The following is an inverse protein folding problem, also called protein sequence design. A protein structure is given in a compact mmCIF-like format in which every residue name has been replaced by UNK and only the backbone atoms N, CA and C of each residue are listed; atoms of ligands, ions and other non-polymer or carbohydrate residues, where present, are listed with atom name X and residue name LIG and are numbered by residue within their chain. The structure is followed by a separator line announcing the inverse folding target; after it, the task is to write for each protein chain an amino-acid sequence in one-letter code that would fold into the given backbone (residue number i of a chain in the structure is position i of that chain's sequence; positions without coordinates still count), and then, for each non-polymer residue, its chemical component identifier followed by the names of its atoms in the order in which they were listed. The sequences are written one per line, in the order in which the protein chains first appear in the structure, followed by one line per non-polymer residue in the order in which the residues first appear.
data_IF_086515109940
#
_entry.id   IF_086515109940
#
_cell.length_a   1.000
_cell.length_b   1.000
_cell.length_c   1.000
_cell.angle_alpha   90.00
_cell.angle_beta   90.00
_cell.angle_gamma   90.00
#
_symmetry.space_group_name_H-M   'P 1'
#
loop_
_entity.id
_entity.type
_entity.pdbx_description
1 polymer ?
#
# COMPACT_ATOMS: atom_id res chain seq x y z
N UNK A 1 -6.05 -12.76 26.15
CA UNK A 1 -5.87 -11.65 25.01
C UNK A 1 -7.14 -10.63 25.43
N UNK A 2 -6.64 -9.54 25.55
CA UNK A 2 -7.33 -7.75 25.66
C UNK A 2 -8.79 -8.23 24.95
N UNK A 3 -9.85 -7.99 25.60
CA UNK A 3 -11.28 -8.29 24.75
C UNK A 3 -10.87 -6.82 24.00
N UNK A 4 -11.24 -6.36 22.78
CA UNK A 4 -11.54 -5.27 21.77
C UNK A 4 -12.56 -4.56 22.88
N UNK A 5 -12.63 -2.92 22.03
CA UNK A 5 -13.74 -2.52 22.48
C UNK A 5 -13.71 -1.46 21.00
N UNK A 6 -14.71 -1.78 20.12
CA UNK A 6 -14.89 -1.05 18.82
C UNK A 6 -15.46 -0.27 18.63
N UNK A 7 -16.28 0.46 20.20
CA UNK A 7 -17.50 1.51 20.45
C UNK A 7 -16.33 3.10 19.64
N UNK A 8 -14.75 3.01 20.20
CA UNK A 8 -14.24 4.52 19.62
C UNK A 8 -14.16 4.19 18.17
N UNK A 9 -13.44 3.23 17.70
CA UNK A 9 -13.51 3.03 16.49
C UNK A 9 -14.09 3.49 14.79
N UNK A 10 -13.27 4.36 14.09
CA UNK A 10 -13.72 5.40 12.93
C UNK A 10 -13.78 4.29 12.04
N UNK A 11 -15.11 3.56 10.99
CA UNK A 11 -14.78 2.70 9.75
C UNK A 11 -15.76 3.68 9.08
N UNK A 12 -15.47 2.72 7.78
CA UNK A 12 -15.58 3.84 6.91
C UNK A 12 -16.10 2.42 5.93
N UNK A 13 -17.21 2.53 5.34
CA UNK A 13 -18.12 1.65 4.09
C UNK A 13 -18.00 2.30 3.41
N UNK A 14 -17.98 2.07 1.91
CA UNK A 14 -17.75 2.17 0.71
C UNK A 14 -18.16 1.35 -0.45
N UNK A 15 -19.31 1.39 -0.86
CA UNK A 15 -19.99 0.30 -1.98
C UNK A 15 -20.83 1.12 -2.59
N UNK A 16 -20.83 0.63 -3.94
CA UNK A 16 -21.71 1.00 -4.91
C UNK A 16 -23.39 1.06 -4.72
N UNK A 17 -23.69 -0.85 -4.02
CA UNK A 17 -25.11 -1.29 -3.58
C UNK A 17 -25.19 -1.01 -2.32
N UNK A 18 -26.86 0.11 -2.40
CA UNK A 18 -26.87 0.41 -1.08
C UNK A 18 -27.13 -0.70 0.23
N UNK A 19 -27.68 -2.25 -0.38
CA UNK A 19 -28.03 -3.10 0.39
C UNK A 19 -27.05 -3.30 1.18
N UNK A 20 -25.12 -3.72 0.51
CA UNK A 20 -24.29 -4.09 0.94
C UNK A 20 -23.56 -2.99 2.07
N UNK A 21 -24.20 -1.71 1.84
CA UNK A 21 -23.46 -0.90 2.32
C UNK A 21 -24.21 -1.09 3.76
N UNK A 22 -25.83 -1.23 3.85
CA UNK A 22 -26.67 -1.00 5.30
C UNK A 22 -26.63 -2.54 5.72
N UNK A 23 -25.87 -3.52 5.00
CA UNK A 23 -25.62 -5.14 5.68
C UNK A 23 -24.37 -5.04 6.35
N UNK A 24 -23.17 -4.18 5.79
CA UNK A 24 -21.71 -4.02 6.84
C UNK A 24 -22.19 -3.38 8.18
N UNK A 25 -22.57 -2.21 7.62
CA UNK A 25 -22.84 -1.07 8.81
C UNK A 25 -24.11 -1.75 10.07
N UNK A 26 -25.09 -2.78 9.60
CA UNK A 26 -25.85 -3.32 10.48
C UNK A 26 -24.74 -4.43 11.32
N UNK A 27 -23.98 -5.15 10.76
CA UNK A 27 -22.64 -5.81 11.23
C UNK A 27 -21.79 -5.26 12.26
N UNK A 28 -21.63 -4.73 11.67
CA UNK A 28 -20.67 -3.76 12.61
C UNK A 28 -21.18 -2.85 13.86
N UNK A 29 -22.48 -2.44 13.85
CA UNK A 29 -23.22 -1.96 14.78
C UNK A 29 -23.37 -3.15 16.09
N UNK A 30 -24.06 -4.30 15.20
CA UNK A 30 -24.16 -5.54 16.21
C UNK A 30 -22.82 -6.11 16.96
N UNK A 31 -21.43 -5.48 16.60
CA UNK A 31 -20.28 -6.14 16.56
C UNK A 31 -19.47 -5.14 17.88
N UNK A 32 -20.71 -3.69 18.07
CA UNK A 32 -20.07 -2.76 18.58
C UNK A 32 -19.29 -1.37 18.31
N UNK A 33 -19.41 -1.82 16.81
CA UNK A 33 -18.77 -0.04 16.27
C UNK A 33 -20.13 0.79 16.66
N UNK A 34 -19.58 2.30 17.07
CA UNK A 34 -20.48 3.37 16.59
C UNK A 34 -20.48 4.52 16.26
N UNK A 35 -19.36 4.36 15.37
CA UNK A 35 -18.78 5.59 14.68
C UNK A 35 -18.52 4.56 12.99
N UNK A 36 -19.55 4.31 12.42
CA UNK A 36 -19.67 4.00 11.17
C UNK A 36 -20.35 5.00 9.77
N UNK A 37 -19.13 5.60 9.05
CA UNK A 37 -19.80 6.38 7.61
C UNK A 37 -20.05 5.22 6.37
N UNK A 38 -20.99 5.40 5.74
CA UNK A 38 -21.16 5.05 4.58
C UNK A 38 -20.90 5.89 3.42
N UNK A 39 -20.65 5.41 1.85
CA UNK A 39 -21.03 6.20 0.99
C UNK A 39 -20.84 5.07 -0.25
N UNK A 40 -21.36 6.00 -1.32
CA UNK A 40 -21.02 4.96 -2.32
C UNK A 40 -20.22 5.43 -3.72
N UNK A 41 -18.93 5.85 -2.78
CA UNK A 41 -18.37 7.02 -3.74
C UNK A 41 -16.57 6.84 -2.74
N UNK A 42 -15.81 6.67 -3.55
CA UNK A 42 -14.37 6.55 -2.50
C UNK A 42 -14.20 8.24 -2.38
N UNK A 43 -15.08 9.29 -3.05
CA UNK A 43 -14.95 10.58 -2.15
C UNK A 43 -14.58 10.72 -0.71
N UNK A 44 -15.25 9.88 -0.01
CA UNK A 44 -15.35 9.75 1.76
C UNK A 44 -13.32 9.79 1.73
N UNK A 45 -13.30 8.96 1.02
CA UNK A 45 -11.76 8.40 2.04
C UNK A 45 -10.57 9.27 0.93
N UNK A 46 -10.74 10.35 0.16
CA UNK A 46 -9.99 11.23 -0.19
C UNK A 46 -10.35 12.11 0.43
N UNK A 47 -11.39 12.54 0.63
CA UNK A 47 -11.43 13.58 1.45
C UNK A 47 -10.92 13.61 2.85
N UNK A 48 -11.08 12.23 3.16
CA UNK A 48 -10.72 12.37 4.91
C UNK A 48 -9.29 12.16 4.91
N UNK A 49 -8.53 11.75 3.69
CA UNK A 49 -7.14 11.97 3.52
C UNK A 49 -6.73 13.46 3.22
N UNK A 50 -7.31 14.15 2.62
CA UNK A 50 -7.17 15.86 2.19
C UNK A 50 -7.24 16.40 3.58
N UNK A 51 -8.38 15.72 4.80
CA UNK A 51 -8.44 16.72 6.19
C UNK A 51 -7.54 16.17 6.79
N UNK A 52 -6.76 14.89 6.68
CA UNK A 52 -5.63 14.12 7.63
C UNK A 52 -6.83 13.51 8.54
N UNK A 53 -7.75 13.54 8.87
CA UNK A 53 -8.64 12.44 9.76
C UNK A 53 -9.06 11.09 9.19
N UNK A 54 -8.48 10.33 8.66
CA UNK A 54 -8.30 8.88 8.40
C UNK A 54 -9.18 8.12 9.41
N UNK A 55 -10.05 7.15 8.78
CA UNK A 55 -10.66 6.33 9.71
C UNK A 55 -9.72 4.82 9.94
N UNK A 56 -10.19 4.08 11.09
CA UNK A 56 -9.45 3.38 11.73
C UNK A 56 -9.23 2.21 10.95
N UNK A 57 -10.22 1.90 9.97
CA UNK A 57 -10.87 0.76 9.03
C UNK A 57 -11.42 1.49 7.85
N UNK A 58 -11.19 0.75 6.71
CA UNK A 58 -11.90 1.03 5.55
C UNK A 58 -12.37 -0.59 5.01
N UNK A 59 -13.50 -0.50 4.33
CA UNK A 59 -13.80 -1.28 4.01
C UNK A 59 -14.82 -1.09 2.43
N UNK A 60 -14.45 -1.30 1.41
CA UNK A 60 -14.58 -0.87 0.19
C UNK A 60 -14.78 -1.68 -0.74
N UNK A 61 -15.45 -1.64 -2.00
CA UNK A 61 -16.25 -2.21 -3.00
C UNK A 61 -14.40 -1.99 -3.84
N UNK A 62 -14.10 -2.66 -4.59
CA UNK A 62 -12.59 -3.09 -6.00
C UNK A 62 -13.22 -2.73 -7.07
N UNK A 63 -14.81 -2.59 -7.37
CA UNK A 63 -14.98 -2.99 -8.67
C UNK A 63 -16.12 -2.06 -8.71
N UNK A 64 -15.77 -0.54 -8.77
CA UNK A 64 -16.40 0.49 -8.82
C UNK A 64 -16.54 0.91 -10.58
N UNK A 65 -17.52 1.34 -11.34
CA UNK A 65 -17.22 1.86 -12.52
C UNK A 65 -16.59 2.63 -13.14
N UNK A 66 -16.63 4.22 -12.37
CA UNK A 66 -16.00 5.10 -12.43
C UNK A 66 -14.70 5.34 -11.67
N UNK A 67 -14.30 4.34 -10.88
CA UNK A 67 -13.32 4.85 -9.47
C UNK A 67 -12.69 3.89 -9.32
N UNK A 68 -10.86 3.72 -9.77
CA UNK A 68 -10.18 2.46 -9.01
C UNK A 68 -9.76 2.67 -7.78
N UNK A 69 -10.34 1.74 -6.94
CA UNK A 69 -10.28 1.24 -5.58
C UNK A 69 -8.75 0.66 -5.31
N UNK A 70 -8.26 -0.30 -6.46
CA UNK A 70 -7.10 -0.41 -6.19
C UNK A 70 -5.78 0.42 -6.46
N UNK A 71 -5.75 0.98 -7.30
CA UNK A 71 -5.39 2.70 -7.86
C UNK A 71 -5.10 3.46 -6.49
N UNK A 72 -6.22 3.89 -6.09
CA UNK A 72 -6.53 4.73 -4.61
C UNK A 72 -5.73 4.02 -3.51
N UNK A 73 -5.54 3.07 -3.50
CA UNK A 73 -5.34 2.32 -2.57
C UNK A 73 -3.51 2.15 -2.72
N UNK A 74 -3.07 1.45 -3.54
CA UNK A 74 -1.50 1.83 -4.28
C UNK A 74 -1.22 3.22 -3.75
N UNK A 75 -1.63 3.90 -4.35
CA UNK A 75 -1.58 5.68 -3.90
C UNK A 75 -1.18 5.94 -2.24
N UNK A 76 -1.98 6.05 -1.69
CA UNK A 76 -1.86 5.48 -0.47
C UNK A 76 -0.79 4.71 0.13
N UNK A 77 -0.27 3.32 -0.07
CA UNK A 77 0.69 2.88 0.34
C UNK A 77 1.69 2.98 -0.33
N UNK A 78 1.58 4.17 -1.42
CA UNK A 78 3.43 4.33 -1.90
C UNK A 78 3.39 6.16 -0.96
N UNK A 79 2.03 6.28 -0.21
CA UNK A 79 2.90 7.71 -0.01
C UNK A 79 2.63 9.14 -0.96
N UNK A 80 1.65 8.56 -2.06
CA UNK A 80 1.50 9.68 -2.90
C UNK A 80 0.21 10.50 -2.62
N UNK A 81 -1.07 9.89 -1.80
CA UNK A 81 -1.80 10.45 -1.05
C UNK A 81 -1.58 10.15 0.61
N UNK A 82 -1.84 10.92 1.31
CA UNK A 82 -1.69 11.43 2.68
C UNK A 82 0.02 10.78 3.17
N UNK A 83 -0.24 10.62 5.02
CA UNK A 83 1.21 10.14 5.43
C UNK A 83 1.04 8.88 6.03
N UNK A 84 -0.04 7.86 6.28
CA UNK A 84 -0.47 6.93 6.58
C UNK A 84 -0.74 5.78 5.75
N UNK A 85 0.77 4.85 5.26
CA UNK A 85 0.60 3.83 4.03
C UNK A 85 0.16 2.81 4.64
N UNK A 86 -0.09 2.78 6.77
CA UNK A 86 -1.07 1.40 6.77
C UNK A 86 -2.19 1.41 7.32
N UNK A 87 -2.66 2.48 6.58
CA UNK A 87 -4.06 2.15 7.25
C UNK A 87 -4.93 0.41 6.73
N UNK A 88 -5.72 0.44 7.55
CA UNK A 88 -6.00 -0.71 7.35
C UNK A 88 -7.48 -1.01 6.29
N UNK A 89 -7.56 -2.08 5.20
CA UNK A 89 -8.31 -2.33 4.58
C UNK A 89 -8.49 -3.45 3.75
N UNK A 90 -9.80 -3.49 3.95
CA UNK A 90 -10.94 -4.70 3.10
C UNK A 90 -11.17 -4.36 2.29
N UNK A 91 -10.87 -5.26 1.27
CA UNK A 91 -11.39 -5.16 -0.62
C UNK A 91 -13.12 -5.76 -0.54
N UNK A 92 -13.91 -5.42 -0.83
CA UNK A 92 -15.19 -6.44 -1.36
C UNK A 92 -15.15 -6.72 -2.86
N UNK A 93 -15.22 -7.57 -3.24
CA UNK A 93 -15.69 -7.95 -5.21
C UNK A 93 -16.66 -8.60 -5.01
N UNK A 94 -17.24 -8.80 -6.36
CA UNK A 94 -18.09 -9.52 -7.06
C UNK A 94 -17.06 -10.87 -8.30
N UNK A 95 -17.24 -11.61 -8.14
CA UNK A 95 -16.28 -12.86 -8.69
C UNK A 95 -15.60 -12.75 -8.97
N UNK A 96 -14.43 -12.19 -8.20
CA UNK A 96 -13.08 -12.26 -8.21
C UNK A 96 -12.27 -12.90 -8.93
N UNK A 97 -12.02 -12.55 -10.10
CA UNK A 97 -11.28 -13.07 -11.09
C UNK A 97 -9.66 -13.17 -10.55
N UNK A 98 -8.85 -14.31 -11.37
CA UNK A 98 -7.58 -14.02 -10.88
C UNK A 98 -6.60 -12.76 -11.15
N UNK A 99 -7.16 -12.34 -12.44
CA UNK A 99 -6.65 -11.03 -12.65
C UNK A 99 -7.05 -10.32 -11.76
N UNK A 100 -8.26 -10.09 -11.27
CA UNK A 100 -8.44 -8.86 -9.95
C UNK A 100 -7.86 -8.92 -8.84
N UNK A 101 -7.93 -9.93 -8.60
CA UNK A 101 -7.37 -10.91 -7.47
C UNK A 101 -5.49 -10.26 -7.30
N UNK A 102 -4.78 -10.75 -8.30
CA UNK A 102 -3.84 -10.09 -8.44
C UNK A 102 -3.65 -8.42 -8.13
N UNK A 103 -4.52 -7.58 -8.88
CA UNK A 103 -4.45 -6.46 -8.86
C UNK A 103 -4.86 -5.83 -7.59
N UNK A 104 -6.29 -6.48 -6.62
CA UNK A 104 -5.64 -6.13 -5.24
C UNK A 104 -4.57 -6.49 -4.57
N UNK A 105 -4.20 -7.42 -4.70
CA UNK A 105 -2.81 -8.12 -3.99
C UNK A 105 -1.62 -7.14 -4.02
N UNK A 106 -1.69 -6.34 -5.56
CA UNK A 106 -0.44 -5.61 -5.75
C UNK A 106 -0.69 -4.05 -5.51
N UNK A 107 -2.14 -3.84 -5.34
CA UNK A 107 -2.73 -2.64 -4.89
C UNK A 107 -2.10 -2.55 -3.23
N UNK A 108 -2.17 -3.29 -2.51
CA UNK A 108 -1.46 -3.82 -1.20
C UNK A 108 -2.67 -3.80 -0.42
N UNK A 109 -4.09 -4.41 -0.59
CA UNK A 109 -4.81 -4.41 0.54
C UNK A 109 -4.88 -5.65 1.71
N UNK A 110 -5.09 -5.26 3.01
CA UNK A 110 -4.93 -5.88 3.74
C UNK A 110 -5.52 -7.50 3.46
N UNK A 111 -6.83 -7.20 3.33
CA UNK A 111 -7.99 -8.60 3.23
C UNK A 111 -9.09 -8.29 2.12
N UNK A 112 -9.15 -9.40 1.72
CA UNK A 112 -10.56 -9.47 0.58
C UNK A 112 -11.68 -10.06 1.01
N UNK A 113 -12.60 -10.16 0.17
CA UNK A 113 -14.14 -10.87 0.65
C UNK A 113 -14.68 -10.79 -0.31
N UNK A 114 -14.95 -12.10 -0.97
CA UNK A 114 -16.21 -12.17 -2.30
C UNK A 114 -17.39 -11.79 -2.11
N UNK A 115 -18.58 -11.53 -3.12
CA UNK A 115 -19.73 -11.29 -2.76
C UNK A 115 -20.23 -12.18 -3.34
N UNK A 116 -21.42 -12.76 -3.44
CA UNK A 116 -22.23 -12.55 -1.77
C UNK A 116 -21.73 -13.18 -0.42
N UNK A 117 -21.46 -12.50 0.77
CA UNK A 117 -20.90 -12.85 1.65
C UNK A 117 -21.81 -13.04 3.00
N UNK A 118 -21.36 -13.80 3.88
CA UNK A 118 -21.78 -13.79 5.25
C UNK A 118 -21.57 -12.92 6.33
N UNK A 119 -22.40 -12.43 7.24
CA UNK A 119 -21.92 -11.49 8.69
C UNK A 119 -20.71 -12.16 9.15
N UNK A 120 -20.75 -13.72 8.99
CA UNK A 120 -19.43 -14.07 9.85
C UNK A 120 -18.24 -13.94 9.42
N UNK A 121 -18.27 -14.20 7.70
CA UNK A 121 -17.36 -13.99 6.68
C UNK A 121 -16.23 -12.70 6.86
N UNK A 122 -17.30 -11.57 6.92
CA UNK A 122 -16.99 -10.12 7.32
C UNK A 122 -16.54 -9.84 8.43
N UNK A 123 -16.77 -10.25 9.25
CA UNK A 123 -16.42 -10.59 10.83
C UNK A 123 -15.39 -10.93 10.93
N UNK A 124 -14.90 -11.61 10.77
CA UNK A 124 -13.50 -12.83 10.52
C UNK A 124 -12.67 -12.00 10.14
N UNK A 125 -12.92 -11.23 8.90
CA UNK A 125 -12.05 -10.73 8.34
C UNK A 125 -11.68 -9.37 9.56
N UNK A 126 -12.67 -8.77 9.62
CA UNK A 126 -12.48 -7.77 11.02
C UNK A 126 -11.67 -7.92 11.76
N UNK A 127 -11.46 -9.15 12.61
CA UNK A 127 -11.00 -9.87 13.94
C UNK A 127 -9.68 -10.21 13.30
N UNK A 128 -9.48 -10.75 12.19
CA UNK A 128 -8.44 -11.14 11.84
C UNK A 128 -7.07 -9.81 11.22
N UNK A 129 -7.78 -8.71 10.78
CA UNK A 129 -6.90 -7.57 10.74
C UNK A 129 -6.72 -6.89 12.39
N UNK A 130 -7.69 -6.51 13.06
CA UNK A 130 -7.05 -6.54 14.19
C UNK A 130 -6.68 -7.45 15.13
N UNK A 131 -6.18 -8.69 14.84
CA UNK A 131 -5.49 -9.17 16.04
C UNK A 131 -4.22 -9.54 15.61
N UNK A 132 -4.76 -10.15 14.37
CA UNK A 132 -3.46 -11.16 13.00
C UNK A 132 -2.92 -10.29 12.22
N UNK A 133 -3.09 -9.37 11.88
CA UNK A 133 -2.86 -8.17 10.67
C UNK A 133 -1.34 -8.92 10.26
N UNK A 134 -1.39 -9.25 8.98
CA UNK A 134 0.10 -9.46 8.56
C UNK A 134 1.17 -8.52 8.24
N UNK A 135 2.28 -9.04 8.51
CA UNK A 135 3.07 -8.36 8.22
C UNK A 135 3.48 -7.40 6.90
N UNK A 136 4.17 -6.09 6.52
CA UNK A 136 4.21 -5.62 5.54
C UNK A 136 5.77 -6.04 5.01
N UNK A 137 5.67 -6.06 3.38
CA UNK A 137 7.11 -6.18 2.71
C UNK A 137 6.42 -5.17 2.18
N UNK A 138 8.31 -4.83 1.98
CA UNK A 138 8.76 -3.43 0.82
C UNK A 138 9.50 -4.02 -0.12
N UNK A 139 9.25 -3.92 -1.62
CA UNK A 139 10.43 -3.28 -2.58
C UNK A 139 10.39 -2.44 -3.33
N UNK A 140 10.81 -2.09 -4.21
CA UNK A 140 11.21 -0.67 -4.76
C UNK A 140 9.77 0.19 -5.10
N UNK A 141 8.81 -0.47 -5.80
CA UNK A 141 7.20 -0.29 -5.71
C UNK A 141 6.53 -0.88 -5.19
N UNK A 142 6.04 -1.13 -4.71
CA UNK A 142 5.20 -2.36 -3.59
C UNK A 142 5.46 -2.07 -2.21
N UNK A 143 4.25 -1.67 -1.03
CA UNK A 143 4.28 -1.74 -0.07
C UNK A 143 2.90 -2.41 0.59
N UNK A 144 2.96 -3.32 1.22
CA UNK A 144 1.91 -4.44 1.16
C UNK A 144 1.95 -5.69 1.96
N UNK A 145 1.21 -6.24 2.61
CA UNK A 145 0.95 -7.49 3.70
C UNK A 145 1.61 -8.38 3.18
N UNK A 146 2.63 -9.12 3.51
CA UNK A 146 3.32 -10.48 3.35
C UNK A 146 2.58 -11.29 2.89
N UNK A 147 2.27 -12.03 1.16
CA UNK A 147 1.41 -12.72 1.13
C UNK A 147 2.63 -14.15 0.77
N UNK A 148 3.79 -14.17 1.48
CA UNK A 148 4.63 -15.09 1.01
C UNK A 148 4.56 -16.21 2.16
N UNK A 149 3.71 -17.39 1.52
CA UNK A 149 3.93 -18.47 2.84
C UNK A 149 5.03 -19.43 2.51
N UNK A 150 5.94 -19.59 1.97
CA UNK A 150 7.48 -20.10 2.16
C UNK A 150 8.54 -18.92 2.24
N UNK A 151 8.84 -18.53 3.97
CA UNK A 151 10.16 -17.60 3.61
C UNK A 151 11.01 -18.28 3.03
N UNK A 152 11.26 -18.25 1.69
CA UNK A 152 12.81 -18.54 0.87
C UNK A 152 13.23 -17.00 0.84
N UNK A 153 12.34 -15.95 0.98
CA UNK A 153 12.40 -14.48 0.20
C UNK A 153 13.70 -14.02 1.60
N UNK A 154 14.28 -13.09 0.96
CA UNK A 154 15.15 -12.21 2.16
C UNK A 154 14.97 -10.86 2.51
N UNK A 155 13.72 -10.76 1.64
CA UNK A 155 12.70 -9.54 2.23
C UNK A 155 12.14 -8.98 3.19
N UNK A 156 13.00 -8.02 4.08
CA UNK A 156 12.28 -8.10 5.14
C UNK A 156 10.92 -7.96 5.89
N UNK A 157 10.43 -8.25 6.85
CA UNK A 157 9.35 -8.14 7.00
C UNK A 157 9.10 -7.37 8.29
N UNK A 158 7.75 -6.07 8.21
CA UNK A 158 7.26 -4.95 9.17
C UNK A 158 6.32 -5.37 10.15
N UNK A 159 6.06 -5.46 11.21
CA UNK A 159 5.20 -4.91 11.73
C UNK A 159 5.02 -3.53 11.95
N UNK A 160 3.81 -3.20 11.25
CA UNK A 160 3.24 -2.11 10.89
C UNK A 160 1.96 -1.71 11.96
N UNK A 161 1.86 -0.31 12.05
CA UNK A 161 1.01 0.53 12.70
C UNK A 161 -0.77 -0.05 12.54
N UNK A 162 -1.49 -0.33 12.99
CA UNK A 162 -2.68 -1.04 13.02
C UNK A 162 -4.01 -0.15 13.26
N UNK A 163 -4.14 1.14 13.05
CA UNK A 163 -5.27 1.95 13.48
C UNK A 163 -6.40 1.48 14.32
N UNK A 164 -6.74 0.23 13.50
CA UNK A 164 -7.81 -0.59 14.40
C UNK A 164 -7.79 -1.18 15.65
N UNK A 165 -6.36 -1.53 15.84
CA UNK A 165 -5.94 -2.46 17.33
C UNK A 165 -6.05 -1.17 18.07
N UNK A 166 -4.98 -0.08 17.34
CA UNK A 166 -4.61 0.59 18.64
C UNK A 166 -5.76 1.71 18.84
N UNK A 167 -6.65 1.61 18.34
CA UNK A 167 -7.92 2.38 19.19
C UNK A 167 -8.87 1.23 19.92
N UNK A 168 -9.19 0.07 19.08
CA UNK A 168 -9.95 -1.00 19.86
C UNK A 168 -9.28 -2.21 21.04
N UNK A 169 -8.02 -2.47 20.92
CA UNK A 169 -7.50 -3.04 21.97
C UNK A 169 -6.95 -2.27 22.69
N UNK A 170 -5.63 -1.50 22.09
CA UNK A 170 -4.34 -1.10 22.89
C UNK A 170 -4.65 -0.19 24.14
N UNK A 171 -5.59 0.78 22.90
CA UNK A 171 -6.59 2.07 23.72
C UNK A 171 -5.56 3.26 23.33
N UNK A 172 -4.53 2.78 22.52
CA UNK A 172 -3.87 4.29 21.68
C UNK A 172 -4.31 5.28 21.84
N UNK A 173 -3.69 6.47 22.22
CA UNK A 173 -3.93 8.23 21.46
C UNK A 173 -3.96 8.86 20.20
N UNK A 174 -4.46 8.97 19.30
CA UNK A 174 -4.44 8.99 18.10
C UNK A 174 -2.94 9.70 17.72
N UNK A 175 -2.45 11.00 18.70
CA UNK A 175 -1.12 11.27 18.37
C UNK A 175 -0.05 10.33 18.79
N UNK A 176 -0.36 9.52 19.59
CA UNK A 176 0.91 8.41 19.73
C UNK A 176 0.68 7.49 18.84
N UNK A 177 -0.29 6.95 18.06
CA UNK A 177 -0.37 6.21 16.67
C UNK A 177 0.15 7.19 15.55
N UNK A 178 -0.08 8.21 15.13
CA UNK A 178 0.65 9.37 14.18
C UNK A 178 2.29 8.74 14.69
N UNK A 179 2.44 8.91 16.40
CA UNK A 179 3.81 9.39 16.00
C UNK A 179 4.82 8.17 15.41
N UNK A 180 4.41 6.68 16.04
CA UNK A 180 4.46 5.40 15.31
C UNK A 180 4.55 5.17 13.98
N UNK A 181 3.39 5.75 13.21
CA UNK A 181 3.74 5.52 11.70
C UNK A 181 4.34 6.66 11.49
N UNK A 182 4.98 7.92 11.93
CA UNK A 182 6.39 8.82 11.25
C UNK A 182 7.31 7.47 11.58
N UNK A 183 8.05 7.35 13.15
CA UNK A 183 8.69 6.04 12.98
C UNK A 183 9.03 4.79 11.56
N UNK A 184 7.93 4.43 11.65
CA UNK A 184 8.00 3.59 10.81
C UNK A 184 7.82 3.61 9.59
N UNK A 185 7.50 4.64 8.98
CA UNK A 185 7.72 5.51 7.80
C UNK A 185 9.06 5.65 7.02
N UNK A 186 9.75 6.47 8.51
CA UNK A 186 11.30 5.86 8.30
C UNK A 186 12.29 5.20 8.20
N UNK A 187 11.62 3.95 8.68
CA UNK A 187 12.50 2.68 8.52
C UNK A 187 12.13 1.78 6.91
N UNK A 188 10.60 2.28 6.79
CA UNK A 188 10.69 1.52 5.54
C UNK A 188 10.95 2.10 4.08
N UNK A 189 10.63 3.72 4.75
CA UNK A 189 11.56 4.40 3.64
C UNK A 189 13.00 4.06 3.05
N UNK A 190 13.76 4.05 4.59
CA UNK A 190 15.39 3.39 4.63
C UNK A 190 15.57 1.73 3.36
N UNK A 191 14.65 0.49 3.87
CA UNK A 191 14.59 -0.25 3.57
C UNK A 191 14.27 0.07 2.03
N UNK A 192 13.57 0.55 1.57
CA UNK A 192 12.95 0.94 0.06
C UNK A 192 14.44 1.77 -0.42
N UNK A 193 14.67 2.35 -0.47
CA UNK A 193 16.17 3.11 -0.67
C UNK A 193 17.25 2.11 -0.63
N UNK A 194 17.57 0.90 -0.15
CA UNK A 194 18.62 0.46 0.28
C UNK A 194 18.44 -0.80 -1.01
N UNK A 195 17.11 -1.46 -1.03
CA UNK A 195 16.28 -1.98 -2.00
C UNK A 195 16.68 -1.95 -3.55
N UNK A 196 16.09 -0.13 -3.76
CA UNK A 196 16.69 0.68 -4.98
C UNK A 196 18.21 0.96 -5.57
N UNK A 197 18.56 0.78 -4.42
CA UNK A 197 20.33 1.02 -4.82
C UNK A 197 20.83 -0.67 -5.01
N UNK A 198 20.49 -1.40 -4.50
CA UNK A 198 20.98 -2.97 -4.65
C UNK A 198 20.01 -3.29 -6.33
N UNK A 199 19.03 -2.95 -6.84
CA UNK A 199 18.68 -3.29 -8.29
C UNK A 199 19.12 -2.33 -8.87
N UNK A 200 19.24 -1.04 -8.60
CA UNK A 200 20.30 -0.15 -9.49
C UNK A 200 21.45 -0.69 -9.88
N UNK A 201 22.43 -1.36 -8.55
CA UNK A 201 23.73 -1.87 -9.25
C UNK A 201 23.64 -3.26 -10.03
N UNK A 202 22.78 -3.48 -9.64
CA UNK A 202 22.76 -4.76 -10.27
C UNK A 202 22.19 -4.35 -11.64
N UNK A 203 21.20 -3.69 -11.98
CA UNK A 203 20.81 -3.13 -13.87
C UNK A 203 22.55 -2.90 -14.29
N UNK A 204 23.25 -1.96 -13.68
CA UNK A 204 24.43 -1.33 -14.15
C UNK A 204 25.27 -2.35 -14.55
N UNK A 205 25.60 -3.34 -13.32
CA UNK A 205 26.42 -4.43 -13.84
C UNK A 205 25.99 -5.14 -14.78
N UNK A 206 24.75 -5.03 -15.19
CA UNK A 206 24.19 -6.10 -16.43
C UNK A 206 24.87 -4.84 -18.02
N UNK A 207 24.33 -3.83 -17.84
CA UNK A 207 24.30 -2.68 -18.83
C UNK A 207 25.91 -2.89 -19.53
N UNK A 208 26.78 -2.01 -18.09
CA UNK A 208 27.78 -1.64 -18.57
C UNK A 208 28.66 -2.50 -19.45
N UNK A 209 29.06 -3.73 -19.24
CA UNK A 209 29.42 -4.78 -20.02
C UNK A 209 29.25 -4.35 -21.55
N UNK A 210 27.81 -4.49 -21.95
CA UNK A 210 27.31 -4.53 -23.17
C UNK A 210 27.71 -3.08 -23.58
N UNK A 211 27.89 -1.79 -23.12
CA UNK A 211 28.47 -0.95 -23.78
C UNK A 211 29.49 -0.64 -23.94
N UNK A 212 30.30 -1.20 -23.02
CA UNK A 212 31.75 -1.04 -23.37
C UNK A 212 32.53 -2.34 -24.34
N UNK A 213 31.54 -2.80 -24.98
CA UNK A 213 31.72 -3.81 -25.94
C UNK A 213 30.89 -3.39 -27.53
N UNK A 214 30.28 -2.19 -26.81
CA UNK A 214 29.39 -1.92 -28.22
C UNK A 214 28.33 -2.32 -28.85
N UNK A 215 27.53 -3.23 -27.77
CA UNK A 215 26.89 -4.28 -28.09
C UNK A 215 25.55 -4.02 -27.42
N UNK A 216 24.45 -2.60 -28.23
CA UNK A 216 23.26 -2.79 -27.75
C UNK A 216 22.31 -3.16 -28.46
N UNK A 217 21.52 -4.67 -27.78
CA UNK A 217 20.88 -5.40 -27.96
C UNK A 217 19.77 -4.83 -27.35
N UNK A 218 18.54 -5.95 -27.75
CA UNK A 218 17.01 -5.45 -27.46
C UNK A 218 17.04 -5.66 -25.57
N UNK A 219 18.19 -6.80 -25.08
CA UNK A 219 18.22 -6.88 -23.82
C UNK A 219 18.61 -5.76 -22.60
N UNK A 220 20.02 -5.00 -23.38
CA UNK A 220 20.28 -3.58 -23.26
C UNK A 220 19.46 -2.73 -23.46
N UNK A 221 18.50 -2.12 -23.91
CA UNK A 221 18.03 -1.64 -24.17
C UNK A 221 16.40 -1.47 -22.97
N UNK A 222 16.01 -2.61 -23.04
CA UNK A 222 15.25 -2.95 -21.61
C UNK A 222 15.28 -3.36 -20.42
N UNK A 223 16.53 -3.24 -20.45
CA UNK A 223 17.91 -2.86 -19.01
C UNK A 223 17.93 -1.18 -18.52
N UNK A 224 18.21 -0.73 -19.49
CA UNK A 224 17.85 0.77 -19.55
C UNK A 224 16.68 1.46 -19.32
N UNK A 225 15.85 1.08 -19.60
CA UNK A 225 14.21 1.62 -19.34
C UNK A 225 14.08 1.36 -17.80
N UNK A 226 14.57 -0.32 -17.63
CA UNK A 226 14.04 -0.55 -16.49
C UNK A 226 15.10 0.51 -15.45
N UNK A 227 16.54 0.76 -15.95
CA UNK A 227 16.86 2.04 -14.98
C UNK A 227 16.24 3.35 -14.69
N UNK A 228 15.94 3.78 -15.79
CA UNK A 228 15.02 4.53 -15.85
C UNK A 228 13.74 5.19 -14.90
N UNK A 229 13.10 4.21 -15.26
CA UNK A 229 12.13 3.94 -14.17
C UNK A 229 12.59 3.44 -12.91
N UNK A 230 13.60 3.05 -12.42
CA UNK A 230 14.19 3.02 -11.12
C UNK A 230 14.29 4.00 -9.96
N UNK A 231 15.14 4.58 -11.32
CA UNK A 231 15.83 6.25 -10.88
C UNK A 231 15.18 7.16 -10.30
N UNK A 232 13.59 7.16 -11.14
CA UNK A 232 12.26 8.08 -10.62
C UNK A 232 11.71 7.65 -9.81
N UNK A 233 11.59 6.67 -8.97
CA UNK A 233 11.11 5.85 -8.09
C UNK A 233 12.32 6.27 -7.01
N UNK A 234 13.46 6.10 -6.92
CA UNK A 234 14.32 6.40 -6.05
C UNK A 234 14.24 8.33 -5.85
N UNK A 235 14.32 8.49 -6.71
CA UNK A 235 14.57 10.13 -6.64
C UNK A 235 12.75 10.53 -6.13
N UNK A 236 12.09 9.83 -6.30
CA UNK A 236 10.73 10.38 -5.98
C UNK A 236 10.11 10.21 -4.15
N UNK A 237 11.52 8.87 -3.24
CA UNK A 237 11.40 8.87 -2.26
C UNK A 237 12.55 9.66 -1.57
N UNK A 238 13.91 9.50 -2.59
CA UNK A 238 14.69 10.38 -1.74
C UNK A 238 14.04 12.40 -1.54
N UNK A 239 13.17 12.27 -2.51
CA UNK A 239 12.67 14.12 -2.18
C UNK A 239 11.79 14.00 -0.96
N UNK A 240 10.75 12.92 -0.73
CA UNK A 240 10.25 12.92 0.34
C UNK A 240 10.36 12.83 1.54
N UNK A 241 12.04 12.13 1.79
CA UNK A 241 12.92 12.02 2.97
C UNK A 241 13.64 13.03 3.00
N UNK A 242 13.86 14.32 2.33
CA UNK A 242 14.62 15.64 2.28
C UNK A 242 16.36 14.93 2.13
N UNK A 243 16.49 13.77 1.22
CA UNK A 243 17.57 13.12 1.04
C UNK A 243 17.92 14.22 -0.35
N UNK A 244 18.89 15.54 -0.15
CA UNK A 244 19.19 15.97 -1.53
C UNK A 244 20.47 15.47 -2.17
N UNK A 245 20.89 14.68 -1.93
CA UNK A 245 22.38 14.08 -2.10
C UNK A 245 21.85 12.94 -3.43
N UNK A 246 21.11 11.75 -2.86
CA UNK A 246 20.26 10.68 -3.82
C UNK A 246 19.55 10.97 -4.64
N UNK A 247 18.84 12.27 -4.79
CA UNK A 247 17.80 13.12 -5.69
C UNK A 247 18.58 13.49 -6.69
N UNK A 248 19.79 14.72 -6.15
CA UNK A 248 20.34 15.03 -7.23
C UNK A 248 21.38 14.05 -8.07
N UNK A 249 22.26 12.69 -7.48
CA UNK A 249 22.33 11.75 -8.31
C UNK A 249 21.41 11.09 -9.19
N UNK A 250 20.82 10.85 -8.96
CA UNK A 250 19.38 10.25 -9.46
C UNK A 250 19.29 11.34 -11.23
N UNK A 251 19.12 12.37 -10.67
CA UNK A 251 18.49 13.16 -11.49
C UNK A 251 19.52 13.61 -12.40
N UNK A 252 21.29 13.32 -12.56
CA UNK A 252 22.46 13.43 -13.12
C UNK A 252 22.27 12.21 -13.77
N UNK A 253 22.15 10.80 -12.93
CA UNK A 253 21.97 9.48 -13.82
C UNK A 253 20.76 9.21 -14.06
N UNK A 254 19.98 9.74 -14.15
CA UNK A 254 18.36 9.81 -15.20
C UNK A 254 18.84 10.58 -16.71
N UNK A 255 19.73 11.57 -16.59
CA UNK A 255 20.22 12.36 -17.66
C UNK A 255 21.30 11.90 -18.27
N UNK A 256 22.33 10.75 -18.13
CA UNK A 256 23.27 10.36 -18.94
C UNK A 256 22.40 8.94 -19.30
N UNK A 257 21.64 8.24 -18.86
CA UNK A 257 20.77 6.79 -19.34
C UNK A 257 20.08 7.15 -20.26
N UNK A 258 19.33 8.29 -20.41
CA UNK A 258 18.10 9.04 -21.28
C UNK A 258 19.56 9.74 -22.31
N UNK A 259 20.86 10.11 -22.14
CA UNK A 259 21.02 10.69 -23.69
C UNK A 259 21.71 9.10 -24.48
N UNK A 260 22.10 8.01 -23.48
CA UNK A 260 22.31 6.89 -24.09
C UNK A 260 21.08 6.62 -25.17
N UNK A 261 20.18 6.42 -24.56
CA UNK A 261 18.67 5.99 -25.21
C UNK A 261 18.25 6.61 -26.69
N UNK A 262 18.87 8.31 -26.59
CA UNK A 262 18.52 9.02 -27.97
C UNK A 262 19.89 9.20 -28.96
N UNK A 263 20.90 8.39 -28.29
CA UNK A 263 21.75 8.79 -29.45
C UNK A 263 22.13 7.48 -30.67
N UNK A 264 21.04 7.52 -31.55
CA UNK A 264 20.63 6.97 -32.21
C UNK A 264 20.60 7.10 -33.56
#
# INVERSE_FOLDING_TARGET
MKKADYSKAKVYVIAGDKGIRQSVKSVLFSKGFRSVQVADSLDLLIDAISLRDLPDLVITDVDFEDQDACQLIFNIRNKRYGDDPYLPVIGMAWNPLPALISKIINAGFDLFVAKPFSTDQIWERIEKLAYERQPFVVTGDFLGPDRFKSRTSTVPAFEVPNSLKSTAIDKIRKAEHRRKIKIMNEDINQQRLNQLAADIDRLVALIVPDLDAKKVDSDTVQNLDRLLVMLKYTRFHAVKEEQSDIRDLCVMFYRTVNSLLSAD
#
